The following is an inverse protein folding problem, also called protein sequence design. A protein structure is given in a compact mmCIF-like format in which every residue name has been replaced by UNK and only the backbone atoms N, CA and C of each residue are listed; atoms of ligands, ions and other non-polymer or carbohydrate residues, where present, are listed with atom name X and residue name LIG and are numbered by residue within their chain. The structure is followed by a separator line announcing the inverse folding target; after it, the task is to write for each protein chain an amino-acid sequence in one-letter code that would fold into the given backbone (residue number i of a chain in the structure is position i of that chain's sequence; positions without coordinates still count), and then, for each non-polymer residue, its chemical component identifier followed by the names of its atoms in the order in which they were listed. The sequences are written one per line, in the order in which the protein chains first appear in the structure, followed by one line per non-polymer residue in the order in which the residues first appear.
data_IF_335016976950
#
_entry.id   IF_335016976950
#
_cell.length_a   1.000
_cell.length_b   1.000
_cell.length_c   1.000
_cell.angle_alpha   90.00
_cell.angle_beta   90.00
_cell.angle_gamma   90.00
#
_symmetry.space_group_name_H-M   'P 1'
#
loop_
_entity.id
_entity.type
_entity.pdbx_description
1 polymer ?
#
# COMPACT_ATOMS: atom_id res chain seq x y z
N UNK A 1 25.15 6.92 -2.57
CA UNK A 1 24.89 5.60 -2.01
C UNK A 1 23.61 6.03 -1.78
N UNK A 2 23.02 4.52 -1.81
CA UNK A 2 21.63 3.70 -1.59
C UNK A 2 21.67 2.84 -0.48
N UNK A 3 21.60 4.06 0.71
CA UNK A 3 21.36 3.31 2.20
C UNK A 3 20.42 2.38 2.14
N UNK A 4 20.74 0.88 2.21
CA UNK A 4 20.38 0.20 3.04
C UNK A 4 19.88 -0.10 4.00
N UNK A 5 18.78 0.15 4.60
CA UNK A 5 18.43 -0.59 6.32
C UNK A 5 17.87 -1.63 6.77
N UNK A 6 18.75 -1.97 7.29
CA UNK A 6 18.29 -3.35 7.76
C UNK A 6 17.20 -3.46 8.92
N UNK A 7 16.64 -4.36 9.26
CA UNK A 7 15.33 -4.34 9.57
C UNK A 7 15.37 -5.07 11.14
N UNK A 8 15.65 -3.72 11.88
CA UNK A 8 15.63 -4.50 13.49
C UNK A 8 14.51 -4.89 14.85
N UNK A 9 13.79 -4.31 14.40
CA UNK A 9 12.62 -4.05 15.65
C UNK A 9 11.85 -5.39 15.59
N UNK A 10 11.32 -5.61 16.69
CA UNK A 10 10.78 -6.83 17.21
C UNK A 10 9.13 -6.96 17.42
N UNK A 11 8.91 -6.13 16.15
CA UNK A 11 7.28 -6.14 15.85
C UNK A 11 6.84 -7.21 15.19
N UNK A 12 5.71 -7.69 15.15
CA UNK A 12 5.04 -8.96 14.55
C UNK A 12 5.01 -8.63 13.07
N UNK A 13 4.80 -7.48 12.27
CA UNK A 13 5.42 -7.48 10.76
C UNK A 13 6.85 -7.35 11.16
N UNK A 14 7.35 -7.21 11.25
CA UNK A 14 9.22 -7.15 11.11
C UNK A 14 9.47 -8.27 10.95
N UNK A 15 9.34 -9.33 12.56
CA UNK A 15 9.40 -10.43 12.57
C UNK A 15 8.74 -11.45 11.46
N UNK A 16 7.62 -10.94 10.68
CA UNK A 16 7.17 -12.01 9.81
C UNK A 16 7.40 -11.82 8.19
N UNK A 17 8.10 -10.07 8.24
CA UNK A 17 9.21 -10.13 6.84
C UNK A 17 10.26 -10.71 7.00
N UNK A 18 11.22 -11.06 8.38
CA UNK A 18 12.07 -11.84 8.56
C UNK A 18 11.93 -12.96 8.38
N UNK A 19 11.04 -14.22 8.81
CA UNK A 19 10.61 -14.96 8.55
C UNK A 19 10.42 -15.43 6.98
N UNK A 20 10.14 -14.58 6.15
CA UNK A 20 10.06 -15.05 4.51
C UNK A 20 11.69 -14.49 4.15
N UNK A 21 12.67 -14.57 4.64
CA UNK A 21 14.36 -14.26 4.22
C UNK A 21 14.38 -12.69 3.97
N UNK A 22 13.16 -11.73 4.75
CA UNK A 22 13.42 -10.39 4.00
C UNK A 22 14.02 -9.45 5.41
N UNK A 23 14.96 -9.22 5.20
CA UNK A 23 16.21 -8.64 6.06
C UNK A 23 16.79 -7.25 5.67
N UNK A 24 16.30 -6.53 4.72
CA UNK A 24 16.49 -5.07 4.29
C UNK A 24 15.20 -4.31 4.06
N UNK A 25 15.36 -3.37 4.03
CA UNK A 25 14.15 -2.63 3.50
C UNK A 25 13.81 -2.58 1.77
N UNK A 26 15.19 -2.68 0.87
CA UNK A 26 15.47 -3.09 -0.39
C UNK A 26 14.33 -4.17 -0.64
N UNK A 27 15.07 -5.50 0.30
CA UNK A 27 14.47 -6.64 -0.31
C UNK A 27 12.38 -6.19 0.07
N UNK A 28 12.19 -5.49 1.14
CA UNK A 28 10.88 -5.74 1.04
C UNK A 28 10.36 -5.00 -0.17
N UNK A 29 10.83 -4.13 -0.23
CA UNK A 29 9.94 -2.99 -1.17
C UNK A 29 10.08 -3.78 -2.35
N UNK A 30 11.24 -4.91 -3.22
CA UNK A 30 11.19 -5.26 -4.05
C UNK A 30 10.32 -6.58 -4.15
N UNK A 31 9.92 -6.96 -2.81
CA UNK A 31 9.06 -8.25 -2.62
C UNK A 31 7.90 -7.80 -2.57
N UNK A 32 7.82 -7.01 -2.39
CA UNK A 32 6.54 -6.35 -2.07
C UNK A 32 6.23 -5.68 -3.57
N UNK A 33 6.95 -4.83 -4.38
CA UNK A 33 6.72 -4.44 -6.03
C UNK A 33 5.63 -5.40 -6.67
N UNK A 34 6.71 -6.92 -6.43
CA UNK A 34 6.61 -8.62 -7.19
C UNK A 34 5.12 -9.15 -6.57
N UNK A 35 4.86 -8.71 -5.73
CA UNK A 35 3.26 -8.82 -5.16
C UNK A 35 2.46 -8.65 -6.08
N UNK A 36 1.37 -9.89 -6.43
CA UNK A 36 -0.19 -10.06 -7.59
C UNK A 36 -1.00 -8.94 -6.56
N UNK A 37 -1.79 -8.13 -7.62
CA UNK A 37 -2.31 -7.54 -6.75
C UNK A 37 -4.25 -8.57 -6.44
N UNK A 38 -4.86 -8.30 -5.32
CA UNK A 38 -5.70 -8.89 -4.62
C UNK A 38 -6.16 -7.99 -3.25
N UNK A 39 -7.36 -8.64 -3.09
CA UNK A 39 -8.43 -8.53 -1.71
C UNK A 39 -7.21 -9.32 -0.39
N UNK A 40 -6.62 -9.30 0.72
CA UNK A 40 -6.74 -9.80 1.88
C UNK A 40 -7.45 -10.28 2.35
N UNK A 41 -7.81 -11.64 2.97
CA UNK A 41 -8.61 -12.03 4.05
C UNK A 41 -9.41 -10.40 4.76
N UNK A 42 -8.55 -10.17 5.91
CA UNK A 42 -9.24 -8.71 6.62
C UNK A 42 -8.08 -8.12 6.21
N UNK A 43 -8.68 -6.62 6.30
CA UNK A 43 -7.98 -5.57 5.13
C UNK A 43 -7.24 -4.90 6.47
N UNK A 44 -7.37 -5.08 7.94
CA UNK A 44 -6.90 -4.03 9.02
C UNK A 44 -5.59 -4.92 9.60
N UNK A 45 -5.45 -6.57 8.88
CA UNK A 45 -4.05 -7.16 9.41
C UNK A 45 -3.24 -6.85 8.04
N UNK A 46 -2.17 -6.26 8.30
CA UNK A 46 -1.23 -6.06 7.27
C UNK A 46 -0.12 -7.00 7.19
N UNK A 47 -0.38 -8.19 8.21
CA UNK A 47 0.14 -9.04 7.90
C UNK A 47 0.08 -10.04 6.94
N UNK A 48 -0.90 -9.99 6.69
CA UNK A 48 -1.78 -10.85 5.31
C UNK A 48 -1.39 -10.82 4.63
N UNK A 49 -0.83 -9.64 3.73
CA UNK A 49 0.19 -9.46 2.58
C UNK A 49 1.10 -10.43 2.21
N UNK A 50 2.06 -10.53 3.40
CA UNK A 50 3.00 -11.22 3.81
C UNK A 50 2.79 -12.56 3.61
N UNK A 51 1.53 -13.15 3.97
CA UNK A 51 1.34 -14.37 4.58
C UNK A 51 0.51 -14.67 3.01
N UNK A 52 -0.26 -14.11 2.97
CA UNK A 52 -1.21 -14.59 1.53
C UNK A 52 -0.61 -14.06 -0.15
N UNK A 53 0.72 -13.26 0.43
CA UNK A 53 1.18 -12.82 -0.92
C UNK A 53 0.82 -12.01 -2.00
N UNK A 54 -0.21 -11.52 -1.46
CA UNK A 54 -1.02 -10.50 -1.94
C UNK A 54 -1.65 -9.22 -1.81
N UNK A 55 -1.78 -8.36 -2.61
CA UNK A 55 -2.49 -7.11 -1.80
C UNK A 55 -2.63 -6.16 -2.77
N UNK A 56 -3.77 -5.17 -2.18
CA UNK A 56 -4.19 -3.77 -2.85
C UNK A 56 -2.87 -3.04 -2.78
N UNK A 57 -3.09 -1.58 -4.08
CA UNK A 57 -2.20 -0.32 -3.16
C UNK A 57 -1.98 -0.35 -2.16
N UNK A 58 -3.36 0.16 -1.63
CA UNK A 58 -3.45 0.44 0.15
C UNK A 58 -2.74 -0.41 0.96
N UNK A 59 -3.47 -1.31 0.73
CA UNK A 59 -2.86 -2.65 2.05
C UNK A 59 -1.08 -2.77 1.48
N UNK A 60 -0.62 -2.49 0.36
CA UNK A 60 0.59 -2.95 0.34
C UNK A 60 1.53 -1.56 1.10
N UNK A 61 1.23 -0.49 0.68
CA UNK A 61 1.44 0.57 0.92
C UNK A 61 1.84 0.74 2.81
N UNK A 62 0.29 0.67 3.21
CA UNK A 62 0.35 0.93 4.54
C UNK A 62 1.03 -0.32 5.17
N UNK A 63 1.27 -1.46 4.50
CA UNK A 63 2.49 -2.35 5.32
C UNK A 63 3.62 -1.88 5.11
N UNK A 64 4.20 -1.15 4.39
CA UNK A 64 5.56 -0.77 3.90
C UNK A 64 5.47 0.89 4.88
N UNK A 65 4.71 1.37 5.02
CA UNK A 65 4.72 2.39 6.00
C UNK A 65 4.69 2.10 7.64
N UNK A 66 4.23 1.14 8.28
CA UNK A 66 3.95 0.33 9.37
C UNK A 66 5.34 -0.22 9.68
N UNK A 67 6.19 -0.81 8.20
CA UNK A 67 7.53 -1.60 8.88
C UNK A 67 8.41 -0.40 8.96
N UNK A 68 8.54 0.53 7.88
CA UNK A 68 9.29 1.75 7.85
C UNK A 68 9.45 2.20 9.29
N UNK A 69 8.00 2.68 10.11
CA UNK A 69 7.87 3.22 11.46
C UNK A 69 8.67 2.64 12.50
N UNK A 70 8.31 1.02 12.51
CA UNK A 70 8.53 0.42 13.55
C UNK A 70 10.30 -0.15 13.29
N UNK A 71 10.82 0.62 12.22
CA UNK A 71 12.43 0.15 12.04
C UNK A 71 13.06 1.58 12.15
N UNK A 72 12.33 2.55 11.83
CA UNK A 72 12.92 4.13 11.93
C UNK A 72 13.79 4.77 10.82
N UNK A 73 12.90 4.10 9.59
CA UNK A 73 13.70 4.09 7.96
C UNK A 73 13.32 5.34 8.28
N UNK A 74 14.18 6.51 7.72
CA UNK A 74 13.22 7.73 7.45
C UNK A 74 13.39 8.36 6.39
N UNK A 75 12.45 9.50 6.40
CA UNK A 75 11.65 9.92 4.61
C UNK A 75 11.03 9.02 4.45
N UNK A 76 10.36 7.76 4.66
CA UNK A 76 8.73 7.69 4.56
C UNK A 76 7.63 8.21 4.81
N UNK A 77 6.67 8.84 4.29
CA UNK A 77 5.82 8.77 4.04
C UNK A 77 4.67 8.16 3.50
N UNK A 78 3.43 8.08 3.63
CA UNK A 78 1.95 7.68 3.21
C UNK A 78 1.07 8.91 3.30
N UNK A 79 0.83 8.95 1.71
CA UNK A 79 0.56 9.97 0.95
C UNK A 79 -0.92 9.60 0.54
N UNK A 80 -2.20 9.89 0.73
CA UNK A 80 -3.25 10.07 0.45
C UNK A 80 -3.87 10.80 -0.69
N UNK A 81 -4.13 10.59 -1.97
CA UNK A 81 -4.54 11.51 -2.95
C UNK A 81 -5.96 11.18 -3.32
N UNK A 82 -6.73 12.29 -3.29
CA UNK A 82 -8.11 12.22 -3.70
C UNK A 82 -7.96 12.42 -5.10
N UNK A 83 -8.57 11.66 -6.25
CA UNK A 83 -8.84 12.27 -7.06
C UNK A 83 -10.20 12.04 -7.52
N UNK A 84 -10.56 13.11 -8.12
CA UNK A 84 -11.88 14.01 -8.50
C UNK A 84 -12.42 12.93 -10.10
N UNK A 85 -13.05 11.93 -10.13
CA UNK A 85 -13.08 11.20 -11.38
C UNK A 85 -14.65 12.30 -12.04
N UNK A 86 -14.68 12.79 -12.83
CA UNK A 86 -15.35 13.74 -13.85
C UNK A 86 -15.87 13.09 -15.16
N UNK A 87 -17.12 13.27 -15.84
CA UNK A 87 -17.00 13.06 -17.33
C UNK A 87 -15.94 13.39 -18.35
N UNK A 88 -15.26 14.85 -17.62
CA UNK A 88 -13.84 14.87 -18.53
C UNK A 88 -12.68 14.15 -18.41
N UNK A 89 -12.47 13.64 -17.13
CA UNK A 89 -11.70 12.98 -17.19
C UNK A 89 -11.53 11.12 -16.89
N UNK A 90 -12.98 11.03 -16.92
CA UNK A 90 -13.47 9.37 -16.71
C UNK A 90 -14.77 9.29 -17.59
N UNK A 91 -14.72 9.39 -18.73
CA UNK A 91 -16.13 9.55 -19.49
C UNK A 91 -17.29 8.37 -19.42
N UNK A 92 -16.45 7.01 -19.38
CA UNK A 92 -17.41 6.01 -18.89
C UNK A 92 -18.84 6.36 -17.47
N UNK A 93 -18.29 7.03 -16.90
CA UNK A 93 -19.43 7.50 -15.57
C UNK A 93 -20.33 8.41 -15.88
N UNK A 94 -20.28 9.43 -16.75
CA UNK A 94 -20.44 10.38 -16.82
C UNK A 94 -22.56 10.53 -16.80
N UNK A 95 -23.02 9.60 -17.29
CA UNK A 95 -24.52 9.34 -17.81
C UNK A 95 -25.25 8.76 -16.02
N UNK A 96 -23.96 8.15 -15.31
CA UNK A 96 -24.12 8.02 -14.17
C UNK A 96 -24.03 9.45 -13.05
N UNK A 97 -23.21 9.76 -13.42
CA UNK A 97 -23.05 11.10 -12.49
C UNK A 97 -24.58 11.84 -12.76
N UNK A 98 -24.62 12.11 -14.21
CA UNK A 98 -25.50 13.27 -14.30
C UNK A 98 -27.10 12.80 -13.91
N UNK A 99 -27.37 11.55 -13.81
CA UNK A 99 -28.40 10.68 -13.35
C UNK A 99 -28.95 10.77 -11.87
N UNK A 100 -27.97 10.85 -10.88
CA UNK A 100 -27.61 11.03 -9.66
C UNK A 100 -27.35 12.43 -9.56
N UNK A 101 -27.26 13.40 -10.52
CA UNK A 101 -27.11 15.18 -9.94
C UNK A 101 -25.36 14.73 -9.18
N UNK A 102 -24.75 13.87 -9.21
CA UNK A 102 -23.83 14.25 -8.37
C UNK A 102 -22.08 14.99 -9.45
N UNK A 103 -21.74 15.77 -9.09
CA UNK A 103 -20.37 16.30 -9.96
C UNK A 103 -19.13 15.61 -9.90
N UNK A 104 -18.71 14.50 -9.01
CA UNK A 104 -17.87 13.70 -9.00
C UNK A 104 -17.74 12.65 -8.14
N UNK A 105 -17.30 11.67 -8.53
CA UNK A 105 -17.06 10.11 -7.66
C UNK A 105 -15.62 10.61 -6.98
N UNK A 106 -15.11 10.63 -5.67
CA UNK A 106 -13.86 10.52 -5.15
C UNK A 106 -13.39 9.37 -5.28
N UNK A 107 -11.96 8.92 -6.03
CA UNK A 107 -10.96 8.05 -5.62
C UNK A 107 -10.10 8.21 -5.09
N UNK A 108 -9.69 7.45 -4.32
CA UNK A 108 -8.70 7.24 -3.10
C UNK A 108 -7.31 7.07 -4.17
N UNK A 109 -6.26 7.40 -4.04
CA UNK A 109 -4.64 7.23 -4.30
C UNK A 109 -4.09 6.65 -3.05
N UNK A 110 -3.62 6.00 -3.21
CA UNK A 110 -2.02 5.66 -1.99
C UNK A 110 -0.44 5.80 -2.64
N UNK A 111 -0.17 6.43 -2.51
CA UNK A 111 1.33 6.74 -2.98
C UNK A 111 2.47 6.55 -1.58
#
# INVERSE_FOLDING_TARGET
MNIDYKLTSKDKLTELAKSKGIETWNELTEFIKNLPYGRNKNRTDFGLVLSEQKGTCSSKHALLKSIADFNNVPNIELIIGIYRMTESNTPKIGTELTDNSIEFIPKHIVT
#
